data_IF_284878172172
#
_entry.id   IF_284878172172
#
_cell.length_a   1.000
_cell.length_b   1.000
_cell.length_c   1.000
_cell.angle_alpha   90.00
_cell.angle_beta   90.00
_cell.angle_gamma   90.00
#
_symmetry.space_group_name_H-M   'P 1'
#
loop_
_entity.id
_entity.type
_entity.pdbx_description
1 polymer ?
#
# COMPACT_ATOMS: atom_id res chain seq x y z
N UNK A 1 6.42 -5.01 -35.28
CA UNK A 1 5.98 -3.50 -34.82
C UNK A 1 6.07 -2.86 -33.44
N UNK A 2 6.43 -1.84 -33.09
CA UNK A 2 6.39 -1.29 -31.47
C UNK A 2 4.89 -1.49 -31.04
N UNK A 3 4.87 -2.21 -30.07
CA UNK A 3 4.00 -2.98 -28.92
C UNK A 3 3.16 -1.83 -28.78
N UNK A 4 2.64 -2.07 -27.79
CA UNK A 4 2.24 -0.61 -26.17
C UNK A 4 3.27 0.09 -25.95
N UNK A 5 2.83 1.29 -25.44
CA UNK A 5 3.99 2.13 -24.87
C UNK A 5 2.78 3.23 -24.15
N UNK A 6 3.77 3.66 -22.93
CA UNK A 6 3.11 4.79 -21.85
C UNK A 6 4.13 6.15 -22.40
N UNK A 7 2.76 6.89 -22.60
CA UNK A 7 3.37 8.37 -22.34
C UNK A 7 2.94 9.19 -21.48
N UNK A 8 4.00 9.75 -20.67
CA UNK A 8 3.42 10.47 -19.59
C UNK A 8 4.44 11.98 -19.44
N UNK A 9 3.44 12.75 -19.32
CA UNK A 9 4.47 14.41 -18.78
C UNK A 9 5.00 13.91 -17.58
N UNK A 10 5.73 14.81 -17.19
CA UNK A 10 6.69 14.79 -16.15
C UNK A 10 7.14 16.05 -15.99
N UNK A 11 7.35 17.18 -17.09
CA UNK A 11 6.61 18.36 -16.79
C UNK A 11 5.98 19.02 -17.79
N UNK A 12 4.85 20.31 -17.12
CA UNK A 12 4.13 20.85 -18.41
C UNK A 12 4.80 20.96 -19.49
N UNK A 13 3.88 20.31 -20.49
CA UNK A 13 4.02 20.75 -21.66
C UNK A 13 5.44 20.01 -22.53
N UNK A 14 6.90 19.90 -22.02
CA UNK A 14 8.07 20.05 -22.55
C UNK A 14 9.02 18.77 -22.11
N UNK A 15 8.56 18.25 -21.14
CA UNK A 15 9.27 16.91 -20.81
C UNK A 15 8.56 15.62 -20.17
N UNK A 16 8.81 15.09 -20.92
CA UNK A 16 7.90 13.42 -21.09
C UNK A 16 8.75 12.65 -20.90
N UNK A 17 8.24 11.40 -20.14
CA UNK A 17 8.64 9.84 -20.02
C UNK A 17 7.71 9.26 -21.04
N UNK A 18 8.89 8.48 -22.01
CA UNK A 18 7.94 7.29 -22.50
C UNK A 18 8.73 5.88 -22.07
N UNK A 19 7.86 4.87 -22.08
CA UNK A 19 7.80 3.56 -21.47
C UNK A 19 7.94 2.75 -22.33
N UNK A 20 8.40 2.02 -22.95
CA UNK A 20 8.12 1.28 -24.26
C UNK A 20 8.70 -0.70 -23.43
N UNK A 21 7.82 -1.15 -23.92
CA UNK A 21 8.07 -2.80 -23.73
C UNK A 21 8.52 -3.43 -25.23
N UNK A 22 9.63 -4.22 -24.94
CA UNK A 22 10.51 -5.56 -25.28
C UNK A 22 10.59 -6.33 -24.95
N UNK A 23 10.75 -7.19 -26.13
CA UNK A 23 10.63 -9.12 -25.46
C UNK A 23 11.98 -9.26 -25.07
N UNK A 24 11.54 -9.71 -23.45
CA UNK A 24 13.11 -9.82 -22.62
C UNK A 24 13.04 -11.45 -22.67
N UNK A 25 12.81 -12.32 -23.87
CA UNK A 25 13.61 -13.32 -24.15
C UNK A 25 13.97 -13.66 -26.00
N UNK A 26 14.02 -12.13 -26.34
CA UNK A 26 14.99 -11.73 -27.49
C UNK A 26 15.78 -11.09 -26.96
N UNK A 27 16.57 -10.55 -28.24
CA UNK A 27 18.18 -10.03 -27.97
C UNK A 27 17.46 -8.27 -27.10
N UNK A 28 18.50 -7.77 -26.59
CA UNK A 28 18.25 -6.59 -25.89
C UNK A 28 18.26 -5.62 -26.31
N UNK A 29 17.04 -4.63 -27.14
CA UNK A 29 17.49 -3.39 -27.74
C UNK A 29 18.73 -2.80 -27.60
N UNK A 30 19.77 -2.55 -29.12
CA UNK A 30 20.77 -1.16 -28.63
C UNK A 30 19.64 0.47 -28.77
N UNK A 31 19.96 0.55 -27.48
CA UNK A 31 18.84 2.15 -27.37
C UNK A 31 19.88 3.05 -27.54
N UNK A 32 19.73 3.88 -29.15
CA UNK A 32 20.13 4.37 -29.26
C UNK A 32 19.34 5.77 -29.60
N UNK A 33 19.62 6.56 -30.22
CA UNK A 33 19.36 8.10 -29.85
C UNK A 33 18.42 8.13 -31.25
N UNK A 34 18.66 7.45 -32.12
CA UNK A 34 17.66 7.28 -33.14
C UNK A 34 16.89 6.34 -32.82
N UNK A 35 17.12 5.19 -32.86
CA UNK A 35 15.60 4.08 -31.93
C UNK A 35 14.70 4.68 -31.28
N UNK A 36 15.03 5.35 -30.07
CA UNK A 36 14.45 5.88 -29.27
C UNK A 36 13.76 7.50 -29.58
N UNK A 37 14.06 8.33 -30.10
CA UNK A 37 13.22 9.29 -30.63
C UNK A 37 12.33 8.29 -31.75
N UNK A 38 12.81 7.58 -32.68
CA UNK A 38 11.59 6.87 -33.54
C UNK A 38 10.74 6.17 -32.83
N UNK A 39 10.40 5.39 -31.34
CA UNK A 39 9.86 5.17 -30.54
C UNK A 39 8.58 6.08 -30.17
N UNK A 40 9.69 7.13 -29.84
CA UNK A 40 9.21 8.08 -29.20
C UNK A 40 7.84 8.86 -30.50
N UNK A 41 8.06 9.31 -31.36
CA UNK A 41 7.50 9.64 -32.57
C UNK A 41 6.19 8.55 -32.89
N UNK A 42 6.83 7.40 -33.27
CA UNK A 42 5.49 6.49 -33.53
C UNK A 42 4.75 6.42 -32.28
N UNK A 43 4.87 6.27 -31.19
CA UNK A 43 3.69 5.94 -29.80
C UNK A 43 2.85 7.77 -29.89
N UNK A 44 3.46 8.80 -30.31
CA UNK A 44 2.76 9.81 -30.14
C UNK A 44 1.99 9.93 -31.40
N UNK A 45 2.64 9.57 -32.41
CA UNK A 45 1.60 9.47 -34.08
C UNK A 45 2.06 10.86 -34.66
N UNK A 46 3.27 11.30 -34.60
CA UNK A 46 3.72 12.19 -35.24
C UNK A 46 5.09 11.95 -35.67
N UNK A 47 5.62 11.85 -37.11
CA UNK A 47 7.26 11.42 -37.37
C UNK A 47 7.57 12.74 -37.66
N UNK A 48 7.46 13.76 -37.22
CA UNK A 48 8.30 15.16 -37.85
C UNK A 48 8.42 15.63 -36.28
N UNK A 49 7.53 15.21 -34.99
CA UNK A 49 8.07 15.55 -34.10
C UNK A 49 9.49 15.81 -33.59
N UNK A 50 9.75 17.09 -33.39
CA UNK A 50 11.50 17.46 -32.70
C UNK A 50 11.51 17.18 -31.86
N UNK A 51 12.65 16.21 -30.88
CA UNK A 51 12.76 15.77 -29.79
C UNK A 51 14.39 15.46 -29.62
N UNK A 52 14.41 16.15 -28.38
CA UNK A 52 15.24 16.36 -27.19
C UNK A 52 15.70 14.99 -26.21
N UNK A 53 16.58 14.24 -26.73
CA UNK A 53 16.55 13.01 -26.05
C UNK A 53 17.46 13.52 -25.33
N UNK A 54 17.17 13.18 -23.57
CA UNK A 54 17.79 13.51 -22.52
C UNK A 54 18.65 12.44 -21.87
N UNK A 55 17.39 11.48 -21.86
CA UNK A 55 18.29 10.04 -21.44
C UNK A 55 17.46 8.95 -21.61
N UNK A 56 18.20 7.75 -21.97
CA UNK A 56 17.22 6.69 -22.87
C UNK A 56 18.10 5.25 -22.59
N UNK A 57 17.54 4.35 -21.40
CA UNK A 57 17.93 3.18 -21.06
C UNK A 57 16.98 1.80 -20.87
N UNK A 58 17.57 0.53 -20.60
CA UNK A 58 16.04 -0.39 -20.51
C UNK A 58 16.60 -0.42 -19.55
N UNK A 59 15.35 -1.38 -18.65
CA UNK A 59 15.08 -1.81 -17.08
C UNK A 59 14.28 -3.07 -17.39
N UNK A 60 14.18 -3.86 -16.36
CA UNK A 60 13.29 -5.15 -16.41
C UNK A 60 12.44 -4.96 -14.93
N UNK A 61 11.03 -5.02 -15.04
CA UNK A 61 10.25 -5.45 -14.46
C UNK A 61 10.78 -6.76 -13.58
N UNK A 62 10.49 -6.34 -12.47
CA UNK A 62 10.80 -7.99 -11.43
C UNK A 62 9.68 -8.49 -10.90
N UNK A 63 9.95 -9.93 -10.31
CA UNK A 63 8.48 -10.13 -9.77
C UNK A 63 9.74 -10.83 -8.41
N UNK A 64 10.28 -9.77 -7.50
CA UNK A 64 11.15 -10.20 -6.80
C UNK A 64 11.09 -9.71 -5.65
N UNK A 65 10.80 -10.67 -4.23
CA UNK A 65 10.94 -10.58 -2.53
C UNK A 65 11.53 -11.32 -1.84
N UNK A 66 12.33 -10.31 -1.07
CA UNK A 66 13.37 -11.48 -0.26
C UNK A 66 12.84 -12.17 1.09
N UNK A 67 13.10 -13.53 1.06
CA UNK A 67 12.81 -14.30 1.92
C UNK A 67 13.12 -13.80 3.59
N UNK A 68 14.23 -13.07 3.53
CA UNK A 68 14.93 -12.84 4.91
C UNK A 68 15.45 -11.43 4.45
N UNK A 69 15.55 -10.30 5.33
CA UNK A 69 15.33 -9.05 5.07
C UNK A 69 16.64 -8.70 5.90
N UNK A 70 17.09 -9.39 6.43
CA UNK A 70 18.24 -8.92 7.97
C UNK A 70 19.22 -10.18 7.90
N UNK A 71 20.21 -9.74 8.01
CA UNK A 71 21.86 -10.63 8.61
C UNK A 71 22.41 -9.90 9.50
N UNK A 72 22.64 -10.44 10.85
CA UNK A 72 23.62 -10.34 11.34
C UNK A 72 23.03 -8.40 11.93
N UNK A 73 24.10 -7.70 11.74
CA UNK A 73 23.95 -5.91 12.21
C UNK A 73 22.96 -5.32 10.73
N UNK A 74 22.93 -6.58 9.54
CA UNK A 74 22.88 -5.62 8.47
C UNK A 74 21.14 -5.58 8.14
N UNK A 75 20.25 -4.74 7.88
CA UNK A 75 19.13 -4.45 7.62
C UNK A 75 19.21 -3.92 5.88
N UNK A 76 17.83 -4.72 5.41
CA UNK A 76 17.47 -4.40 3.90
C UNK A 76 16.34 -3.86 3.80
N UNK A 77 16.14 -2.99 3.10
CA UNK A 77 14.42 -2.56 3.01
C UNK A 77 14.25 -1.46 2.07
N UNK A 78 12.93 -1.69 1.30
CA UNK A 78 12.51 -0.93 -0.01
C UNK A 78 13.11 -1.60 -1.02
N UNK A 79 13.51 -1.44 -1.90
CA UNK A 79 13.81 -2.14 -3.65
C UNK A 79 15.01 -3.14 -3.97
N UNK A 80 16.01 -3.16 -2.37
CA UNK A 80 16.70 -4.13 -2.02
C UNK A 80 16.44 -5.52 -1.24
N UNK A 81 14.60 -5.61 -1.25
CA UNK A 81 14.00 -6.66 -0.61
C UNK A 81 12.82 -6.64 -1.32
N UNK A 82 12.39 -5.84 -2.26
CA UNK A 82 10.93 -5.38 -3.19
C UNK A 82 10.87 -5.53 -4.37
N UNK A 83 10.85 -5.67 -5.51
CA UNK A 83 10.84 -5.16 -6.88
C UNK A 83 9.95 -5.82 -7.53
N UNK A 84 9.06 -5.10 -7.92
CA UNK A 84 7.95 -5.40 -8.24
C UNK A 84 7.32 -4.03 -9.70
N UNK A 85 6.62 -4.64 -10.49
CA UNK A 85 5.84 -3.26 -11.68
C UNK A 85 5.49 -2.18 -10.88
N UNK A 86 5.71 -0.83 -11.56
CA UNK A 86 4.70 0.02 -11.09
C UNK A 86 3.35 0.24 -10.27
N UNK A 87 2.71 -0.89 -11.23
CA UNK A 87 0.57 -1.21 -10.68
C UNK A 87 0.65 -0.95 -9.54
N UNK A 88 -0.59 -0.70 -9.10
CA UNK A 88 -1.06 0.01 -7.70
C UNK A 88 -0.43 0.67 -7.15
N UNK A 89 0.68 1.65 -7.36
CA UNK A 89 1.67 2.89 -6.57
C UNK A 89 1.93 2.53 -5.47
N UNK A 90 2.22 0.93 -5.31
CA UNK A 90 2.62 0.83 -4.07
C UNK A 90 4.35 0.81 -3.28
N UNK A 91 5.38 0.34 -4.25
CA UNK A 91 6.46 0.53 -4.14
C UNK A 91 7.21 1.42 -3.51
N UNK A 92 7.26 2.39 -3.40
CA UNK A 92 7.71 4.10 -2.55
C UNK A 92 6.62 4.18 -1.77
N UNK A 93 5.31 3.63 -1.75
CA UNK A 93 4.85 3.72 -0.08
C UNK A 93 5.20 2.48 0.61
N UNK A 94 5.42 1.10 0.29
CA UNK A 94 5.80 -0.02 1.18
C UNK A 94 7.26 0.37 1.82
N UNK A 95 8.39 1.05 1.11
CA UNK A 95 9.64 0.86 1.66
C UNK A 95 9.45 2.30 2.26
N UNK A 96 8.41 3.25 2.71
CA UNK A 96 8.61 4.26 3.42
C UNK A 96 7.94 3.11 4.88
N UNK A 97 7.03 2.46 4.57
CA UNK A 97 6.64 1.12 5.83
C UNK A 97 7.93 0.93 6.12
N UNK A 98 8.89 -0.06 5.65
CA UNK A 98 9.73 -0.81 6.00
C UNK A 98 10.88 -0.12 6.84
N UNK A 99 11.21 1.48 6.63
CA UNK A 99 12.06 1.85 7.07
C UNK A 99 11.47 2.74 8.43
N UNK A 100 10.06 3.28 8.18
CA UNK A 100 9.25 3.07 9.44
C UNK A 100 9.04 1.98 10.52
N UNK A 101 9.00 1.25 10.29
CA UNK A 101 8.74 -0.22 10.98
C UNK A 101 10.15 -0.42 11.39
N UNK A 102 11.20 -0.75 10.96
CA UNK A 102 12.88 -0.70 11.16
C UNK A 102 13.07 0.37 12.21
N UNK A 103 13.27 1.62 11.69
CA UNK A 103 13.48 3.00 12.48
C UNK A 103 13.42 2.86 14.06
N UNK A 104 12.32 2.60 14.37
CA UNK A 104 11.44 2.57 15.57
C UNK A 104 12.09 1.49 16.79
N UNK A 105 12.22 0.37 16.04
CA UNK A 105 13.28 -1.25 16.65
C UNK A 105 14.29 -0.72 16.85
N UNK A 106 15.15 -0.16 15.92
CA UNK A 106 16.65 0.33 16.10
C UNK A 106 16.55 1.05 17.24
N UNK A 107 15.46 2.27 17.48
CA UNK A 107 15.79 3.27 18.32
C UNK A 107 15.70 2.77 19.27
N UNK A 108 14.70 2.05 19.48
CA UNK A 108 14.56 1.57 21.10
C UNK A 108 16.10 0.26 22.01
N UNK A 109 16.13 -0.50 20.58
CA UNK A 109 17.48 -1.20 20.64
C UNK A 109 19.01 -0.04 21.32
N UNK A 110 18.94 0.53 20.36
CA UNK A 110 20.26 1.01 20.96
C UNK A 110 20.16 2.24 21.64
N UNK A 111 19.12 2.81 22.55
CA UNK A 111 18.71 3.23 23.62
C UNK A 111 18.70 2.14 24.90
N UNK A 112 19.00 1.00 24.77
CA UNK A 112 18.88 0.38 25.52
C UNK A 112 17.24 0.11 26.56
N UNK A 113 16.16 0.33 25.94
CA UNK A 113 14.72 0.46 25.56
C UNK A 113 13.79 -1.10 25.44
N UNK A 114 14.77 -2.05 24.81
CA UNK A 114 14.54 -3.20 24.32
C UNK A 114 15.84 -3.86 23.93
N UNK A 115 15.24 -5.57 23.99
CA UNK A 115 16.69 -6.38 23.47
C UNK A 115 16.20 -6.62 22.22
N UNK A 116 17.80 -6.87 21.64
CA UNK A 116 18.00 -6.93 20.01
C UNK A 116 17.01 -8.15 19.12
N UNK A 117 15.83 -8.75 20.30
CA UNK A 117 15.18 -9.68 19.85
C UNK A 117 14.04 -9.21 19.12
N UNK A 118 14.24 -7.74 19.47
CA UNK A 118 13.07 -7.34 18.52
C UNK A 118 13.20 -6.76 17.51
N UNK A 119 14.68 -6.72 17.21
CA UNK A 119 14.98 -6.46 15.68
C UNK A 119 14.66 -7.55 14.84
N UNK A 120 14.22 -8.84 15.16
CA UNK A 120 13.89 -10.29 14.55
C UNK A 120 12.42 -10.04 13.77
N UNK A 121 11.36 -9.16 14.81
CA UNK A 121 9.89 -8.74 14.36
C UNK A 121 10.20 -8.20 12.83
N UNK A 122 10.81 -7.94 12.56
CA UNK A 122 10.98 -6.77 11.51
C UNK A 122 11.02 -7.64 10.14
N UNK A 123 11.49 -8.66 9.66
CA UNK A 123 11.52 -9.71 9.36
C UNK A 123 10.12 -10.42 8.93
N UNK A 124 9.80 -10.78 10.62
CA UNK A 124 8.45 -11.26 10.37
C UNK A 124 7.46 -10.75 10.08
N UNK A 125 7.62 -9.21 10.59
CA UNK A 125 6.47 -8.46 10.19
C UNK A 125 6.44 -7.83 8.41
N UNK A 126 7.98 -7.85 8.20
CA UNK A 126 7.58 -6.63 6.64
C UNK A 126 7.74 -7.69 5.38
N UNK A 127 8.52 -9.50 5.69
CA UNK A 127 9.12 -9.94 4.58
C UNK A 127 7.36 -10.47 3.55
N UNK A 128 6.02 -11.14 5.02
CA UNK A 128 5.25 -11.46 4.42
C UNK A 128 3.95 -10.06 3.46
N UNK A 129 4.52 -8.76 4.07
CA UNK A 129 3.93 -7.80 3.62
C UNK A 129 4.68 -7.45 1.80
N UNK A 130 6.19 -7.68 1.56
CA UNK A 130 6.95 -7.38 0.70
C UNK A 130 6.00 -8.41 -0.48
N UNK A 131 5.92 -9.79 -0.09
CA UNK A 131 5.44 -10.85 -0.61
C UNK A 131 4.57 -10.33 -1.33
N UNK A 132 3.29 -9.67 -0.63
CA UNK A 132 1.55 -9.66 -0.90
C UNK A 132 1.72 -8.14 -2.10
N UNK A 133 2.45 -7.13 -2.26
CA UNK A 133 2.71 -6.34 -2.42
C UNK A 133 2.93 -6.69 -4.23
N UNK A 134 4.63 -7.62 -4.20
CA UNK A 134 4.99 -7.83 -5.40
C UNK A 134 3.89 -9.09 -5.70
N UNK A 135 3.24 -9.84 -5.67
CA UNK A 135 2.38 -10.26 -5.94
C UNK A 135 1.28 -10.13 -6.28
N UNK A 136 0.67 -8.75 -6.03
CA UNK A 136 -0.58 -7.92 -6.15
C UNK A 136 -0.21 -7.31 -7.61
N UNK A 137 1.04 -6.51 -7.32
CA UNK A 137 1.29 -5.63 -8.58
C UNK A 137 1.39 -6.17 -9.75
N UNK A 138 2.42 -7.75 -9.93
CA UNK A 138 1.97 -8.47 -11.28
C UNK A 138 1.15 -9.10 -11.44
N UNK A 139 -0.33 -9.62 -10.85
CA UNK A 139 -1.45 -9.47 -10.81
C UNK A 139 -1.84 -8.45 -11.95
N UNK A 140 -2.02 -7.21 -11.25
CA UNK A 140 -2.34 -6.12 -11.95
C UNK A 140 -1.98 -5.67 -13.45
N UNK A 141 -0.84 -6.22 -13.89
CA UNK A 141 -0.14 -6.41 -15.12
C UNK A 141 -1.10 -7.25 -16.17
N UNK A 142 -1.25 -8.58 -15.09
CA UNK A 142 -1.83 -9.10 -16.28
C UNK A 142 -3.60 -9.12 -16.27
N UNK A 143 -4.12 -8.31 -15.54
CA UNK A 143 -5.60 -7.95 -15.33
C UNK A 143 -5.61 -6.90 -16.39
N UNK A 144 -4.39 -6.39 -16.97
CA UNK A 144 -4.96 -5.47 -18.60
C UNK A 144 -5.08 -6.20 -19.66
N UNK A 145 -4.75 -7.37 -19.61
CA UNK A 145 -5.10 -8.29 -21.11
C UNK A 145 -6.44 -8.16 -21.33
N UNK A 146 -7.26 -8.79 -20.37
CA UNK A 146 -8.66 -8.82 -20.72
C UNK A 146 -9.31 -7.29 -21.65
N UNK A 147 -8.75 -6.57 -21.34
CA UNK A 147 -8.83 -4.86 -21.96
C UNK A 147 -8.85 -5.13 -23.33
N UNK A 148 -7.87 -5.04 -23.61
CA UNK A 148 -7.24 -5.31 -25.71
C UNK A 148 -7.84 -7.03 -26.15
N UNK A 149 -8.39 -8.13 -25.10
CA UNK A 149 -9.43 -8.64 -25.78
C UNK A 149 -10.69 -8.30 -26.00
N UNK A 150 -10.97 -7.59 -24.77
CA UNK A 150 -12.42 -6.80 -25.24
C UNK A 150 -12.73 -5.74 -26.52
N UNK A 151 -11.37 -5.36 -26.49
CA UNK A 151 -11.47 -4.21 -27.98
C UNK A 151 -10.76 -4.92 -29.22
N UNK A 152 -10.39 -6.54 -28.99
CA UNK A 152 -10.54 -7.21 -29.95
C UNK A 152 -8.82 -6.36 -30.53
N UNK A 153 -7.87 -5.91 -29.82
CA UNK A 153 -6.56 -5.81 -30.05
C UNK A 153 -5.93 -6.58 -29.05
N UNK A 154 -5.73 -7.69 -29.83
CA UNK A 154 -4.43 -9.22 -29.48
C UNK A 154 -3.30 -9.20 -30.22
N UNK A 155 -2.00 -9.71 -29.57
CA UNK A 155 -1.60 -10.01 -30.60
C UNK A 155 -1.60 -10.77 -31.34
N UNK A 156 -1.21 -10.57 -32.57
CA UNK A 156 -1.39 -11.27 -34.05
C UNK A 156 -2.45 -10.66 -34.91
N UNK A 157 -3.04 -10.06 -34.44
CA UNK A 157 -4.04 -9.44 -34.85
C UNK A 157 -3.57 -8.20 -36.20
N UNK A 158 -3.99 -7.84 -37.26
CA UNK A 158 -3.59 -7.23 -38.25
C UNK A 158 -3.93 -5.70 -37.60
N UNK A 159 -3.59 -5.03 -37.89
CA UNK A 159 -3.67 -2.86 -37.33
C UNK A 159 -5.33 -2.93 -37.86
N UNK A 160 -5.45 -3.00 -39.04
CA UNK A 160 -6.41 -2.19 -40.02
C UNK A 160 -7.74 -3.20 -39.44
N UNK A 161 -7.32 -4.06 -38.97
CA UNK A 161 -8.44 -4.50 -38.20
C UNK A 161 -8.64 -4.65 -36.98
N UNK A 162 -7.76 -4.12 -35.92
CA UNK A 162 -7.97 -3.63 -34.93
C UNK A 162 -8.68 -2.43 -35.01
N UNK A 163 -8.59 -1.66 -36.19
CA UNK A 163 -9.22 -0.26 -35.71
C UNK A 163 -10.43 -0.92 -36.31
N UNK A 164 -10.78 -1.60 -37.04
CA UNK A 164 -12.64 -1.81 -37.60
C UNK A 164 -12.92 -2.32 -35.98
N UNK A 165 -12.55 -3.38 -35.64
CA UNK A 165 -12.92 -3.77 -33.92
C UNK A 165 -13.11 -2.81 -33.03
N UNK A 166 -12.40 -1.39 -33.06
CA UNK A 166 -12.38 -0.41 -32.22
C UNK A 166 -14.11 0.78 -32.99
N UNK A 167 -13.75 0.23 -34.09
CA UNK A 167 -14.79 1.21 -34.62
C UNK A 167 -16.44 0.90 -34.50
N UNK A 168 -16.51 -1.07 -34.49
CA UNK A 168 -17.84 -1.56 -34.39
C UNK A 168 -18.03 -1.71 -33.19
N UNK A 169 -18.12 -1.63 -31.54
CA UNK A 169 -18.37 -1.24 -30.35
C UNK A 169 -19.40 0.11 -30.75
N UNK A 170 -19.04 0.79 -31.62
CA UNK A 170 -19.76 1.91 -31.88
C UNK A 170 -21.51 1.61 -32.42
N UNK A 171 -21.77 0.37 -32.98
CA UNK A 171 -22.78 0.34 -34.04
C UNK A 171 -23.62 0.02 -32.87
N UNK A 172 -25.31 0.01 -33.30
CA UNK A 172 -25.84 -0.56 -32.83
C UNK A 172 -26.53 -1.86 -32.96
N UNK A 173 -25.42 -2.92 -33.05
CA UNK A 173 -25.79 -4.21 -33.30
C UNK A 173 -25.36 -5.19 -31.84
N UNK A 174 -26.06 -6.64 -31.77
CA UNK A 174 -25.86 -7.50 -30.80
C UNK A 174 -24.98 -7.12 -30.24
N UNK A 175 -23.83 -7.65 -30.96
CA UNK A 175 -22.57 -7.57 -31.31
C UNK A 175 -21.29 -6.89 -30.50
N UNK A 176 -22.26 -5.54 -31.22
CA UNK A 176 -21.15 -4.30 -30.44
C UNK A 176 -22.07 -4.09 -28.94
N UNK A 177 -23.44 -4.68 -28.47
CA UNK A 177 -23.38 -4.38 -26.95
C UNK A 177 -22.77 -5.42 -26.16
N UNK A 178 -22.64 -6.49 -26.71
CA UNK A 178 -22.32 -7.47 -26.21
C UNK A 178 -20.05 -7.21 -25.81
N UNK A 179 -19.95 -6.46 -26.44
CA UNK A 179 -18.35 -5.65 -26.74
C UNK A 179 -18.54 -5.24 -25.88
N UNK A 180 -19.27 -4.05 -25.92
CA UNK A 180 -19.86 -3.23 -24.95
C UNK A 180 -19.25 -3.61 -23.51
N UNK A 181 -19.87 -4.58 -22.94
CA UNK A 181 -20.38 -5.39 -21.83
C UNK A 181 -19.11 -5.95 -21.44
N UNK A 182 -18.55 -6.50 -22.29
CA UNK A 182 -17.24 -7.37 -21.88
C UNK A 182 -15.87 -6.20 -21.77
N UNK A 183 -15.94 -4.99 -22.31
CA UNK A 183 -14.71 -4.07 -22.26
C UNK A 183 -15.46 -3.55 -20.22
N UNK A 184 -16.66 -3.14 -20.37
CA UNK A 184 -16.85 -2.43 -18.88
C UNK A 184 -16.58 -3.59 -17.68
N UNK A 185 -16.85 -4.76 -17.99
CA UNK A 185 -16.22 -6.10 -16.98
C UNK A 185 -14.59 -5.99 -17.10
N UNK A 186 -14.15 -6.15 -18.06
CA UNK A 186 -12.93 -5.86 -18.13
C UNK A 186 -12.03 -4.86 -17.49
N UNK A 187 -13.13 -3.39 -17.85
CA UNK A 187 -12.26 -2.14 -17.10
C UNK A 187 -12.68 -2.33 -15.66
N UNK A 188 -14.31 -2.74 -14.99
CA UNK A 188 -14.63 -3.07 -13.70
C UNK A 188 -13.63 -3.89 -12.68
N UNK A 189 -12.48 -5.03 -13.50
CA UNK A 189 -11.84 -5.80 -12.72
C UNK A 189 -10.35 -4.70 -12.65
N UNK A 190 -10.26 -4.25 -13.20
CA UNK A 190 -9.23 -2.95 -13.10
C UNK A 190 -9.32 -2.41 -11.19
N UNK A 191 -10.57 -2.81 -10.30
CA UNK A 191 -10.44 -1.92 -9.37
C UNK A 191 -9.07 -2.80 -8.30
N UNK A 192 -9.03 -3.92 -8.89
CA UNK A 192 -7.62 -4.52 -7.94
C UNK A 192 -6.21 -3.00 -7.85
N UNK A 193 -5.95 -3.00 -9.54
CA UNK A 193 -4.81 -1.89 -9.32
C UNK A 193 -5.20 -0.42 -8.49
N UNK A 194 -6.65 -0.03 -8.98
CA UNK A 194 -6.62 1.30 -8.43
C UNK A 194 -7.68 1.59 -7.85
N UNK A 195 -8.31 0.65 -6.73
CA UNK A 195 -9.58 0.17 -5.79
C UNK A 195 -8.83 -0.71 -4.66
N UNK A 196 -7.43 -1.12 -4.61
CA UNK A 196 -7.08 -2.06 -3.57
C UNK A 196 -6.79 -1.41 -2.11
N UNK A 197 -7.77 -0.83 -1.33
CA UNK A 197 -7.74 -0.38 -0.35
C UNK A 197 -7.04 -1.53 0.81
N UNK A 198 -7.82 -2.67 0.34
CA UNK A 198 -7.20 -3.32 1.44
C UNK A 198 -6.20 -3.71 1.28
N UNK A 199 -5.37 -3.70 0.19
CA UNK A 199 -3.80 -4.39 0.26
C UNK A 199 -2.91 -2.99 0.94
N UNK A 200 -4.00 -1.56 0.87
CA UNK A 200 -2.98 -1.15 1.86
C UNK A 200 -3.12 -0.75 3.23
N UNK A 201 -4.29 -0.99 3.55
CA UNK A 201 -4.53 -0.56 4.81
C UNK A 201 -4.71 -2.02 5.85
N UNK A 202 -5.20 -3.27 5.05
CA UNK A 202 -5.57 -4.20 6.10
C UNK A 202 -4.58 -5.12 6.56
N UNK A 203 -3.53 -4.48 6.13
CA UNK A 203 -1.73 -5.35 6.58
C UNK A 203 -2.05 -5.31 8.00
N UNK A 204 -1.70 -6.76 8.82
CA UNK A 204 -1.93 -7.19 10.02
C UNK A 204 -0.49 -8.14 10.34
N UNK A 205 0.15 -7.30 10.98
CA UNK A 205 1.83 -7.71 11.27
C UNK A 205 2.01 -9.11 12.57
N UNK A 206 2.18 -9.94 12.35
CA UNK A 206 2.43 -11.28 13.02
C UNK A 206 3.85 -11.45 13.91
N UNK A 207 4.37 -11.48 15.21
CA UNK A 207 5.75 -11.13 15.48
C UNK A 207 4.96 -11.74 16.87
N UNK A 208 6.39 -12.03 17.27
CA UNK A 208 6.64 -11.71 18.77
C UNK A 208 6.50 -10.92 20.00
N UNK A 209 6.70 -9.52 18.81
CA UNK A 209 6.40 -8.20 19.53
C UNK A 209 5.32 -7.90 19.05
N UNK A 210 4.00 -8.30 19.29
CA UNK A 210 2.34 -8.19 19.02
C UNK A 210 2.42 -9.70 19.78
N UNK A 211 1.50 -8.99 21.14
CA UNK A 211 0.12 -9.46 22.33
C UNK A 211 -0.42 -9.83 21.86
N UNK A 212 -1.20 -11.19 21.93
CA UNK A 212 -2.47 -11.17 21.15
C UNK A 212 -3.47 -12.26 22.45
N UNK A 213 -4.21 -11.60 23.02
CA UNK A 213 -4.67 -12.51 24.12
C UNK A 213 -5.65 -13.84 24.35
N UNK A 214 -5.41 -14.73 23.40
CA UNK A 214 -5.29 -15.87 22.95
C UNK A 214 -7.04 -15.82 21.86
N UNK A 215 -7.11 -14.33 21.97
CA UNK A 215 -8.70 -14.68 20.96
C UNK A 215 -8.51 -15.04 19.51
N UNK A 216 -9.26 -15.17 18.94
CA UNK A 216 -9.29 -15.78 17.35
C UNK A 216 -8.94 -14.46 16.50
N UNK A 217 -8.07 -14.45 15.60
CA UNK A 217 -8.11 -13.58 14.90
C UNK A 217 -9.50 -13.06 13.86
N UNK A 218 -9.88 -12.29 13.64
CA UNK A 218 -11.31 -11.63 13.05
C UNK A 218 -10.85 -12.04 11.40
N UNK A 219 -11.95 -12.99 10.80
CA UNK A 219 -11.38 -13.29 9.45
C UNK A 219 -12.17 -11.50 8.90
N UNK A 220 -11.50 -11.45 7.54
CA UNK A 220 -12.26 -10.74 6.36
C UNK A 220 -13.64 -10.94 6.03
N UNK A 221 -14.58 -10.17 6.40
CA UNK A 221 -15.90 -10.22 5.95
C UNK A 221 -16.12 -10.11 4.42
N UNK A 222 -15.61 -9.03 3.98
CA UNK A 222 -15.46 -8.04 2.90
C UNK A 222 -13.94 -9.11 2.04
N UNK A 223 -13.91 -8.84 0.68
CA UNK A 223 -12.35 -8.50 -0.09
C UNK A 223 -11.39 -8.54 0.59
N UNK A 224 -10.72 -8.46 1.01
CA UNK A 224 -9.44 -8.42 1.49
C UNK A 224 -8.40 -7.19 0.72
N UNK A 225 -8.78 -7.64 -0.52
CA UNK A 225 -7.49 -6.97 -1.45
C UNK A 225 -8.33 -5.40 -1.55
N UNK A 226 -9.67 -5.23 -1.84
CA UNK A 226 -10.42 -4.04 -2.42
C UNK A 226 -10.98 -3.38 -0.89
N UNK A 227 -11.40 -4.20 0.26
CA UNK A 227 -11.70 -3.11 0.94
C UNK A 227 -11.36 -3.31 2.49
N UNK A 228 -11.24 -1.63 2.88
CA UNK A 228 -10.49 -1.65 4.00
C UNK A 228 -11.67 -2.31 5.05
N UNK A 229 -11.05 -2.93 6.01
CA UNK A 229 -11.87 -3.57 7.51
C UNK A 229 -11.34 -3.04 8.35
N UNK A 230 -11.70 -1.63 9.54
CA UNK A 230 -11.03 -1.08 10.21
C UNK A 230 -10.94 -2.24 11.69
N UNK A 231 -10.42 -2.59 12.54
CA UNK A 231 -10.37 -3.49 13.87
C UNK A 231 -9.28 -2.85 14.29
N UNK A 232 -9.33 -3.46 15.59
CA UNK A 232 -8.17 -2.69 17.06
C UNK A 232 -7.63 -4.39 17.26
N UNK A 233 -7.87 -5.58 16.22
CA UNK A 233 -6.88 -6.60 16.33
C UNK A 233 -5.27 -6.24 16.38
N UNK A 234 -4.22 -6.86 17.31
CA UNK A 234 -3.17 -7.00 17.61
C UNK A 234 -2.70 -6.76 16.40
N UNK A 235 -1.82 -5.74 16.18
CA UNK A 235 -0.78 -6.02 14.80
C UNK A 235 -1.40 -5.29 13.67
N UNK A 236 -2.88 -5.03 13.54
CA UNK A 236 -3.41 -4.35 13.02
C UNK A 236 -3.44 -2.77 12.68
N UNK A 237 -3.41 -2.27 11.44
CA UNK A 237 -3.20 -0.60 12.00
C UNK A 237 -4.44 0.12 13.03
N UNK A 238 -3.89 1.05 13.66
CA UNK A 238 -5.47 1.60 14.48
C UNK A 238 -6.28 2.02 13.50
N UNK A 239 -7.51 1.70 13.72
CA UNK A 239 -8.75 2.77 12.94
C UNK A 239 -8.76 3.95 13.12
N UNK A 240 -8.42 4.95 12.19
CA UNK A 240 -9.37 6.11 12.47
C UNK A 240 -10.52 6.49 12.83
N UNK A 241 -10.95 7.37 14.12
CA UNK A 241 -11.88 7.70 14.64
C UNK A 241 -11.71 9.44 14.83
N UNK A 242 -13.14 10.12 14.53
CA UNK A 242 -13.23 11.61 14.63
C UNK A 242 -13.49 11.57 16.64
N UNK A 243 -12.64 12.05 17.08
CA UNK A 243 -12.55 12.19 18.92
C UNK A 243 -12.46 14.10 18.86
N UNK A 244 -13.24 14.37 19.79
CA UNK A 244 -13.47 16.05 20.34
C UNK A 244 -12.31 16.26 21.57
N UNK A 245 -11.18 17.05 21.34
CA UNK A 245 -10.06 17.73 22.43
C UNK A 245 -11.31 18.54 22.58
N UNK A 246 -11.01 17.97 24.36
CA UNK A 246 -11.84 19.33 25.16
C UNK A 246 -10.99 20.47 25.48
N UNK A 247 -9.61 20.40 25.30
CA UNK A 247 -8.61 21.20 25.75
C UNK A 247 -8.76 22.30 24.49
N UNK A 248 -8.29 21.49 23.64
CA UNK A 248 -8.31 22.45 22.32
C UNK A 248 -9.07 23.15 21.38
N UNK A 249 -10.48 22.04 22.11
CA UNK A 249 -12.13 22.42 21.24
C UNK A 249 -11.98 22.54 19.93
N UNK A 250 -11.11 21.39 19.61
CA UNK A 250 -10.69 20.80 18.06
C UNK A 250 -10.90 19.50 17.70
N UNK A 251 -11.61 18.79 17.28
CA UNK A 251 -11.63 17.62 16.41
C UNK A 251 -10.06 16.91 15.88
N UNK A 252 -9.88 15.75 16.61
CA UNK A 252 -8.48 15.42 16.42
C UNK A 252 -8.48 13.93 15.81
N UNK A 253 -7.89 13.33 15.56
CA UNK A 253 -7.98 11.67 14.99
C UNK A 253 -7.69 10.65 15.57
N UNK A 254 -8.02 9.58 16.30
CA UNK A 254 -7.41 8.54 16.93
C UNK A 254 -5.85 8.22 16.64
N UNK A 255 -5.52 8.30 15.10
CA UNK A 255 -4.04 8.20 15.01
C UNK A 255 -3.53 9.16 15.23
N UNK A 256 -3.66 10.73 15.20
CA UNK A 256 -2.99 11.75 15.77
C UNK A 256 -2.58 11.91 17.47
N UNK A 257 -3.75 11.02 18.23
CA UNK A 257 -3.36 10.79 19.98
C UNK A 257 -1.95 9.83 19.37
N UNK A 258 -1.57 8.76 18.64
CA UNK A 258 -0.83 8.03 18.68
C UNK A 258 0.75 8.47 18.17
N UNK A 259 1.46 7.52 17.92
CA UNK A 259 3.07 7.97 17.55
C UNK A 259 3.90 8.56 18.53
N UNK A 260 4.50 9.89 17.78
CA UNK A 260 5.12 10.93 18.33
C UNK A 260 6.72 9.92 19.37
N UNK A 261 7.27 9.51 19.00
CA UNK A 261 8.19 8.58 19.91
C UNK A 261 7.33 7.93 21.14
N UNK A 262 6.51 7.16 21.23
CA UNK A 262 5.52 7.07 22.54
C UNK A 262 4.63 5.75 22.34
N UNK A 263 4.79 4.85 22.88
CA UNK A 263 3.33 3.98 23.05
C UNK A 263 2.52 4.93 23.21
N UNK A 264 1.09 4.56 23.23
CA UNK A 264 0.03 5.26 23.22
C UNK A 264 -1.21 3.99 24.34
N UNK A 265 -1.86 4.56 25.40
CA UNK A 265 -2.91 3.75 25.60
C UNK A 265 -3.86 4.31 25.41
N UNK A 266 -5.07 3.84 24.76
CA UNK A 266 -6.40 4.25 24.42
C UNK A 266 -7.53 3.38 25.19
N UNK A 267 -8.32 4.06 26.43
CA UNK A 267 -9.03 3.70 27.05
C UNK A 267 -10.65 4.95 27.50
N UNK A 268 -11.83 4.08 27.80
CA UNK A 268 -12.71 4.72 27.59
C UNK A 268 -12.82 4.62 29.58
N UNK A 269 -14.17 5.08 29.73
CA UNK A 269 -14.93 5.02 31.38
C UNK A 269 -14.46 3.65 31.93
N UNK A 270 -14.16 3.70 33.25
CA UNK A 270 -14.01 2.54 33.86
C UNK A 270 -12.44 1.97 33.64
N UNK A 271 -11.81 2.54 32.54
CA UNK A 271 -10.65 2.28 32.02
C UNK A 271 -9.30 2.73 33.39
N UNK A 272 -9.38 3.52 34.04
CA UNK A 272 -8.29 3.81 35.32
C UNK A 272 -7.28 2.79 35.58
N UNK A 273 -7.76 1.70 35.74
CA UNK A 273 -6.72 1.10 36.32
C UNK A 273 -5.74 0.39 35.07
N UNK A 274 -6.06 0.50 34.02
CA UNK A 274 -5.15 0.83 32.79
C UNK A 274 -4.17 1.60 32.92
N UNK A 275 -4.59 2.99 32.95
CA UNK A 275 -3.70 3.86 32.85
C UNK A 275 -3.36 3.96 34.09
N UNK A 276 -3.28 3.49 35.19
CA UNK A 276 -2.23 3.23 36.44
C UNK A 276 -0.89 2.36 36.12
N UNK A 277 -1.63 1.34 35.95
CA UNK A 277 -0.57 -0.16 35.03
C UNK A 277 0.15 0.52 34.29
N UNK A 278 -0.27 1.38 33.26
CA UNK A 278 0.56 1.94 32.12
C UNK A 278 1.40 2.75 32.72
N UNK A 279 1.15 3.57 33.80
CA UNK A 279 2.74 4.33 34.47
C UNK A 279 2.99 3.78 35.10
N UNK A 280 2.85 3.19 35.81
CA UNK A 280 4.18 1.87 36.63
C UNK A 280 4.54 1.03 35.57
N UNK A 281 4.56 0.42 34.36
CA UNK A 281 4.97 -0.14 33.44
C UNK A 281 6.11 0.50 32.84
N UNK A 282 5.63 2.04 32.25
CA UNK A 282 6.53 3.14 31.86
C UNK A 282 7.53 3.31 32.87
N UNK A 283 7.66 3.68 33.99
CA UNK A 283 8.44 4.11 34.94
C UNK A 283 9.40 2.96 35.32
N UNK A 284 8.83 1.29 35.28
CA UNK A 284 9.94 0.36 35.53
C UNK A 284 10.69 0.02 34.20
N UNK A 285 9.98 0.48 33.46
CA UNK A 285 10.70 -0.11 32.10
C UNK A 285 11.80 0.96 31.37
N UNK A 286 11.31 2.49 32.20
CA UNK A 286 12.01 3.54 31.45
C UNK A 286 11.58 3.75 29.86
N UNK A 287 10.52 3.41 29.40
CA UNK A 287 9.84 3.80 28.27
C UNK A 287 9.03 5.64 28.44
N UNK A 288 8.76 5.51 27.17
CA UNK A 288 7.34 6.81 27.18
C UNK A 288 6.30 6.11 26.56
N UNK A 289 5.30 6.26 27.63
CA UNK A 289 3.91 5.83 27.01
C UNK A 289 2.95 7.03 27.80
N UNK A 290 1.81 7.20 26.73
CA UNK A 290 0.94 8.12 27.24
C UNK A 290 -0.27 7.53 27.40
N UNK A 291 -1.32 8.21 28.08
CA UNK A 291 -2.68 7.45 28.07
C UNK A 291 -3.76 8.43 27.88
N UNK A 292 -4.91 7.70 27.18
CA UNK A 292 -6.26 9.14 26.72
C UNK A 292 -7.10 8.02 27.75
N UNK A 293 -7.82 9.00 28.07
CA UNK A 293 -9.05 8.34 28.28
C UNK A 293 -10.27 9.32 27.43
N UNK A 294 -10.95 8.01 26.48
CA UNK A 294 -12.52 8.64 25.58
C UNK A 294 -13.71 8.66 25.96
N UNK A 295 -14.30 9.71 26.18
CA UNK A 295 -15.66 9.64 26.97
C UNK A 295 -16.28 10.44 27.16
N UNK A 296 -17.60 10.31 27.75
CA UNK A 296 -18.22 11.50 28.70
C UNK A 296 -17.66 12.33 28.79
N UNK A 297 -17.40 13.68 29.49
CA UNK A 297 -16.26 14.04 30.27
C UNK A 297 -15.25 13.98 30.97
N UNK A 298 -14.43 13.32 29.73
CA UNK A 298 -12.94 12.49 29.42
C UNK A 298 -12.29 14.14 28.72
N UNK A 299 -10.91 14.30 28.62
CA UNK A 299 -10.10 14.71 27.95
C UNK A 299 -10.92 14.78 26.40
N UNK A 300 -10.95 13.45 25.85
CA UNK A 300 -11.41 13.36 24.48
C UNK A 300 -12.98 12.94 24.62
N UNK A 301 -13.57 13.45 23.39
CA UNK A 301 -15.50 12.97 23.18
C UNK A 301 -15.35 12.52 22.19
N UNK A 302 -16.27 11.38 22.16
CA UNK A 302 -16.46 10.44 20.73
C UNK A 302 -18.03 11.06 20.48
N UNK A 303 -18.34 12.18 20.02
CA UNK A 303 -19.36 12.47 19.93
C UNK A 303 -19.84 12.14 18.91
N UNK A 304 -19.68 11.79 17.87
CA UNK A 304 -20.32 10.96 16.82
C UNK A 304 -20.31 9.47 16.83
N UNK A 305 -19.75 8.51 17.84
CA UNK A 305 -19.78 7.40 18.36
C UNK A 305 -18.63 6.56 17.11
N UNK A 306 -17.66 7.29 16.73
CA UNK A 306 -16.88 6.68 15.46
C UNK A 306 -15.97 5.58 15.64
N UNK A 307 -15.26 6.21 17.53
CA UNK A 307 -14.50 5.42 18.01
C UNK A 307 -15.10 4.07 18.74
N UNK A 308 -16.25 3.99 19.09
CA UNK A 308 -17.03 3.21 19.37
C UNK A 308 -17.55 2.19 18.75
N UNK A 309 -17.63 2.75 17.61
CA UNK A 309 -17.84 1.64 16.55
C UNK A 309 -16.87 0.68 16.01
N UNK A 310 -15.55 0.81 16.14
CA UNK A 310 -14.05 0.58 15.54
C UNK A 310 -13.23 0.08 16.32
N UNK A 311 -13.52 0.62 18.05
CA UNK A 311 -12.59 0.18 18.50
C UNK A 311 -12.66 -1.75 19.26
N UNK A 312 -13.41 -2.16 19.23
CA UNK A 312 -13.99 -3.44 19.25
C UNK A 312 -13.57 -3.94 21.35
N UNK A 313 -13.01 -3.51 21.97
CA UNK A 313 -13.27 -3.31 23.03
C UNK A 313 -14.03 -2.39 24.04
N UNK A 314 -14.86 -3.13 25.23
CA UNK A 314 -15.64 -2.69 25.96
C UNK A 314 -15.01 -1.20 26.40
N UNK A 315 -15.80 -0.65 27.01
CA UNK A 315 -15.53 0.88 27.57
C UNK A 315 -14.75 1.10 28.52
N UNK A 316 -14.27 -0.13 29.66
CA UNK A 316 -13.19 -0.22 30.70
C UNK A 316 -12.27 -0.97 29.76
N UNK A 317 -12.48 -1.60 28.77
CA UNK A 317 -11.33 -1.90 27.97
C UNK A 317 -10.04 -1.08 27.66
N UNK A 318 -8.85 -1.86 26.94
CA UNK A 318 -7.79 -0.86 26.30
C UNK A 318 -7.18 -1.11 25.58
N UNK A 319 -6.71 -0.60 24.49
CA UNK A 319 -6.05 -0.16 23.03
C UNK A 319 -4.11 -0.17 23.09
N UNK A 320 -3.54 -0.79 23.41
CA UNK A 320 -2.42 -0.47 23.48
C UNK A 320 -1.74 -0.23 22.23
N UNK A 321 -1.11 0.58 21.97
CA UNK A 321 -0.84 1.22 20.48
C UNK A 321 0.25 1.84 20.45
N UNK A 322 1.34 1.04 19.38
CA UNK A 322 2.60 1.11 18.82
C UNK A 322 2.95 1.67 17.79
N UNK A 323 3.20 2.90 17.09
CA UNK A 323 3.48 3.68 16.16
C UNK A 323 2.26 3.66 15.02
N UNK A 324 0.94 3.99 15.66
CA UNK A 324 -0.43 3.63 14.70
C UNK A 324 -0.87 1.85 14.73
N UNK A 325 -0.13 1.09 15.15
CA UNK A 325 -0.68 0.31 15.87
C UNK A 325 -0.94 -0.58 16.49
N UNK A 326 -2.09 -1.24 16.74
CA UNK A 326 -2.57 -1.95 17.87
C UNK A 326 -1.75 -2.99 18.18
N UNK A 327 -1.49 -3.17 19.76
CA UNK A 327 -1.17 -3.79 20.53
C UNK A 327 -1.44 -4.30 21.75
N UNK A 328 -2.01 -5.70 22.06
CA UNK A 328 -2.81 -5.56 23.19
C UNK A 328 -2.05 -5.69 24.38
#
# INVERSE_FOLDING_TARGET
GIGMGLVRMVRPWNEWLIVWGYDINGPEPEVTEEFATGVARQLIGDPDLKIELLNANTWTVNNFYATRTSNGRVFCMGDAIHRHPPSNGLGSNTSIQDSFNLAWKLAMVLKGQAGEALLDSYNTERAPIAKQIVTRANQSIGETGPIFAALGMTEGVDPVQMQKNLEARSDGTAAAEAQREAIRKAIAFKKYEFDAHGVEMNQRYRSDAIVTDGQIEPAFELDSDLHYQPTTWPGARLPHAWVYDRETGAETSTLDLCGHGSFTLLTGLGGEAWVAAAEAVAADLGIRLVSHIIGPRRPFVDHHGDWARVREVKDSGCVLVQIGRASC
#
